data_IF_563151076656
#
_entry.id   IF_563151076656
#
_cell.length_a   1.000
_cell.length_b   1.000
_cell.length_c   1.000
_cell.angle_alpha   90.00
_cell.angle_beta   90.00
_cell.angle_gamma   90.00
#
_symmetry.space_group_name_H-M   'P 1'
#
loop_
_entity.id
_entity.type
_entity.pdbx_description
1 polymer ?
#
# COMPACT_ATOMS: atom_id res chain seq x y z
N UNK A 1 -19.21 7.48 8.16
CA UNK A 1 -17.47 7.57 7.48
C UNK A 1 -17.70 6.48 6.36
N UNK A 2 -17.11 6.78 5.51
CA UNK A 2 -17.04 5.79 4.09
C UNK A 2 -15.55 5.22 4.26
N UNK A 3 -15.15 3.99 4.23
CA UNK A 3 -14.53 3.48 4.26
C UNK A 3 -13.24 3.30 3.01
N UNK A 4 -12.12 3.61 3.19
CA UNK A 4 -11.04 3.64 1.65
C UNK A 4 -11.53 2.34 1.58
N UNK A 5 -11.14 2.46 0.23
CA UNK A 5 -10.83 1.61 -1.25
C UNK A 5 -9.35 1.28 -1.08
N UNK A 6 -8.84 0.16 -1.46
CA UNK A 6 -7.36 -0.39 -1.78
C UNK A 6 -6.99 0.88 -3.39
N UNK A 7 -8.14 1.46 -3.76
CA UNK A 7 -7.72 2.23 -5.13
C UNK A 7 -7.86 3.67 -4.55
N UNK A 8 -8.32 4.26 -3.66
CA UNK A 8 -8.21 5.17 -3.32
C UNK A 8 -6.94 5.80 -2.08
N UNK A 9 -6.59 4.47 -1.63
CA UNK A 9 -5.91 4.89 -1.33
C UNK A 9 -4.31 4.54 -1.47
N UNK A 10 -4.14 3.54 -2.80
CA UNK A 10 -3.15 3.86 -3.76
C UNK A 10 -2.89 5.15 -4.81
N UNK A 11 -4.67 5.61 -5.06
CA UNK A 11 -4.46 7.23 -5.40
C UNK A 11 -4.06 8.37 -4.74
N UNK A 12 -4.02 7.96 -3.62
CA UNK A 12 -3.41 8.90 -2.76
C UNK A 12 -2.01 9.22 -2.67
N UNK A 13 -0.99 8.19 -3.26
CA UNK A 13 0.16 8.19 -2.67
C UNK A 13 1.14 8.42 -3.77
N UNK A 14 2.17 9.23 -3.84
CA UNK A 14 3.19 9.76 -4.96
C UNK A 14 2.83 8.43 -6.01
N UNK A 15 2.86 8.70 -7.19
CA UNK A 15 2.86 7.87 -8.23
C UNK A 15 4.04 7.21 -8.56
N UNK A 16 5.04 7.72 -7.97
CA UNK A 16 6.85 6.87 -8.18
C UNK A 16 7.66 6.40 -6.83
N UNK A 17 6.35 6.62 -5.83
CA UNK A 17 6.74 5.76 -4.83
C UNK A 17 6.50 3.88 -4.77
N UNK A 18 7.76 3.66 -4.96
CA UNK A 18 8.16 2.10 -5.04
C UNK A 18 7.01 1.26 -3.88
N UNK A 19 6.32 0.12 -4.36
CA UNK A 19 5.62 -0.68 -2.95
C UNK A 19 5.65 -1.69 -3.63
N UNK A 20 5.91 -2.79 -2.90
CA UNK A 20 5.77 -4.31 -2.72
C UNK A 20 4.06 -4.66 -2.39
N UNK A 21 3.98 -5.25 -3.79
CA UNK A 21 2.67 -6.20 -3.40
C UNK A 21 2.80 -7.12 -2.40
N UNK A 22 2.37 -7.74 -1.19
CA UNK A 22 2.62 -8.62 -0.32
C UNK A 22 1.56 -9.68 -0.47
N UNK A 23 0.52 -9.74 -1.44
CA UNK A 23 -0.60 -10.45 -1.72
C UNK A 23 -0.25 -11.46 -2.74
N UNK A 24 0.35 -10.55 -3.90
CA UNK A 24 0.92 -11.35 -5.27
C UNK A 24 2.43 -12.41 -4.64
N UNK A 25 1.88 -13.62 -5.23
CA UNK A 25 2.54 -14.56 -5.20
C UNK A 25 3.76 -14.56 -5.40
N UNK A 26 4.85 -13.34 -6.09
CA UNK A 26 5.86 -13.31 -6.04
C UNK A 26 6.28 -12.16 -5.81
N UNK A 27 5.59 -11.32 -4.98
CA UNK A 27 5.72 -10.33 -3.72
C UNK A 27 6.12 -8.99 -4.72
N UNK A 28 5.23 -8.64 -5.59
CA UNK A 28 5.85 -7.97 -6.78
C UNK A 28 6.35 -6.81 -6.57
N UNK A 29 7.20 -5.90 -6.95
CA UNK A 29 7.74 -4.47 -6.55
C UNK A 29 7.87 -3.55 -7.94
N UNK A 30 6.68 -2.66 -7.45
CA UNK A 30 6.31 -1.77 -8.96
C UNK A 30 6.12 -0.26 -8.12
N UNK A 31 5.88 0.53 -8.92
CA UNK A 31 5.45 2.03 -8.45
C UNK A 31 4.14 2.04 -8.27
N UNK A 32 3.46 2.81 -7.71
CA UNK A 32 1.99 3.36 -7.60
C UNK A 32 1.37 3.40 -8.52
N UNK A 33 1.93 3.68 -9.57
CA UNK A 33 1.14 3.92 -11.31
C UNK A 33 1.37 2.61 -11.36
N UNK A 34 1.96 2.07 -11.67
CA UNK A 34 2.15 0.74 -12.18
C UNK A 34 1.28 -0.31 -11.63
N UNK A 35 0.97 -0.38 -10.11
CA UNK A 35 0.02 -1.43 -9.52
C UNK A 35 -1.16 -0.64 -9.64
N UNK A 36 -1.37 0.70 -9.55
CA UNK A 36 -2.91 1.10 -10.07
C UNK A 36 -2.98 0.62 -11.77
N UNK A 37 -2.36 0.93 -12.32
CA UNK A 37 -2.87 0.58 -13.70
C UNK A 37 -2.97 -0.98 -13.89
N UNK A 38 -3.09 -2.12 -12.76
CA UNK A 38 -2.81 -3.64 -13.03
C UNK A 38 -4.24 -3.81 -11.87
N UNK A 39 -4.56 -2.68 -11.09
CA UNK A 39 -5.59 -3.04 -10.41
C UNK A 39 -6.70 -2.99 -10.77
N UNK A 40 -7.50 -4.47 -10.78
CA UNK A 40 -8.87 -4.52 -11.20
C UNK A 40 -9.78 -4.08 -9.94
N UNK A 41 -9.41 -4.53 -9.03
CA UNK A 41 -10.76 -4.67 -7.61
C UNK A 41 -10.57 -3.20 -7.13
N UNK A 42 -11.93 -2.97 -6.81
CA UNK A 42 -12.31 -1.61 -6.13
C UNK A 42 -13.20 -2.23 -4.63
N UNK A 43 -12.17 -3.05 -3.82
CA UNK A 43 -12.67 -3.26 -2.63
C UNK A 43 -12.17 -1.94 -1.42
N UNK A 44 -13.46 -2.02 -0.74
CA UNK A 44 -13.02 -1.11 0.44
C UNK A 44 -12.40 -1.59 1.24
N UNK A 45 -12.49 -1.07 3.22
CA UNK A 45 -11.72 -2.14 4.02
C UNK A 45 -10.41 -1.50 4.56
N UNK A 46 -9.99 -0.65 3.49
CA UNK A 46 -8.43 -0.39 3.12
C UNK A 46 -8.00 0.94 4.15
N UNK A 47 -6.54 0.79 4.66
CA UNK A 47 -6.25 2.35 5.20
C UNK A 47 -4.62 2.40 4.77
N UNK A 48 -4.23 3.41 4.72
CA UNK A 48 -2.62 3.93 4.85
C UNK A 48 -2.07 4.02 6.30
N UNK A 49 -0.69 3.55 6.60
CA UNK A 49 -0.41 3.44 7.83
C UNK A 49 1.24 3.82 7.41
N UNK A 50 1.50 4.70 8.35
CA UNK A 50 2.75 4.94 8.60
C UNK A 50 3.39 3.99 9.49
N UNK A 51 4.77 3.37 9.17
CA UNK A 51 5.18 2.19 9.81
C UNK A 51 6.99 3.07 10.50
N UNK A 52 6.86 2.54 11.93
CA UNK A 52 8.24 3.23 11.91
C UNK A 52 9.47 1.94 12.38
N UNK A 53 10.18 1.52 11.34
CA UNK A 53 11.35 1.20 11.12
C UNK A 53 12.98 1.54 12.11
N UNK A 54 13.48 0.47 12.58
CA UNK A 54 15.18 0.75 13.13
C UNK A 54 14.98 1.75 14.36
N UNK A 55 13.84 1.74 15.28
CA UNK A 55 13.76 2.03 16.71
C UNK A 55 13.21 3.78 15.85
N UNK A 56 12.75 4.04 15.16
CA UNK A 56 11.72 5.11 14.48
C UNK A 56 13.26 5.96 14.12
N UNK A 57 14.07 5.35 12.96
CA UNK A 57 14.69 5.83 12.43
C UNK A 57 14.23 5.96 11.00
N UNK A 58 13.35 4.91 10.75
CA UNK A 58 12.63 5.52 8.86
C UNK A 58 11.20 5.06 9.19
N UNK A 59 10.57 5.76 8.39
CA UNK A 59 9.30 5.69 8.57
C UNK A 59 9.11 5.08 6.68
N UNK A 60 8.30 3.88 6.83
CA UNK A 60 7.65 3.28 5.85
C UNK A 60 6.55 3.39 5.47
N UNK A 61 5.81 3.91 4.56
CA UNK A 61 4.04 3.94 4.19
C UNK A 61 3.81 1.89 3.95
N UNK A 62 2.65 2.02 4.64
CA UNK A 62 2.09 0.84 4.24
C UNK A 62 0.46 0.94 3.25
N UNK A 63 -0.08 0.14 3.36
CA UNK A 63 -1.45 0.33 2.64
C UNK A 63 -2.02 -1.25 3.63
N UNK A 64 -2.81 -1.79 4.67
CA UNK A 64 -3.55 -2.40 5.34
C UNK A 64 -4.83 -2.79 5.30
N UNK A 65 -5.12 -3.76 5.13
CA UNK A 65 -6.68 -3.75 5.71
C UNK A 65 -7.21 -3.42 7.27
N UNK A 66 -8.23 -2.85 7.02
CA UNK A 66 -8.39 -2.15 8.75
C UNK A 66 -8.48 -3.49 9.40
N UNK A 67 -8.14 -3.43 10.69
CA UNK A 67 -7.66 -4.40 11.50
C UNK A 67 -7.04 -6.02 10.87
N UNK A 68 -6.27 -5.50 9.74
CA UNK A 68 -5.68 -6.77 8.88
C UNK A 68 -4.01 -6.80 8.70
N UNK A 69 -3.81 -7.53 7.70
CA UNK A 69 -2.15 -7.68 7.20
C UNK A 69 -2.21 -6.55 6.44
N UNK A 70 -0.77 -6.07 6.46
CA UNK A 70 -0.57 -5.50 5.17
C UNK A 70 -0.39 -6.19 3.55
N UNK A 71 -1.07 -5.05 3.02
CA UNK A 71 -1.24 -5.97 1.40
C UNK A 71 -0.05 -5.04 0.41
N UNK A 72 0.05 -3.66 0.42
CA UNK A 72 1.13 -3.12 0.26
C UNK A 72 2.46 -2.42 1.12
N UNK A 73 3.88 -2.58 0.65
CA UNK A 73 4.83 -1.97 1.60
C UNK A 73 6.04 -1.22 0.79
N UNK A 74 6.04 0.08 1.18
CA UNK A 74 7.06 1.02 0.27
C UNK A 74 8.36 -0.01 0.59
N UNK A 75 9.19 -0.18 -0.51
CA UNK A 75 10.10 -0.45 -0.65
C UNK A 75 11.29 1.20 -0.59
N UNK A 76 12.27 0.74 0.58
CA UNK A 76 13.00 1.92 0.33
C UNK A 76 13.92 1.61 2.15
#
# INVERSE_FOLDING_TARGET
MDVPTLLECLGSLPSDLVMRDLAAVRNEVATVAEHLARLHRNEDGYEIRKESRNYGRTEIIAIELIDGPAIYRQVG
#
